data_IF_631149557921
#
_entry.id   IF_631149557921
#
_cell.length_a   1.000
_cell.length_b   1.000
_cell.length_c   1.000
_cell.angle_alpha   90.00
_cell.angle_beta   90.00
_cell.angle_gamma   90.00
#
_symmetry.space_group_name_H-M   'P 1'
#
loop_
_entity.id
_entity.type
_entity.pdbx_description
1 polymer ?
#
# COMPACT_ATOMS: atom_id res chain seq x y z
N UNK A 1 62.83 -12.84 1.37
CA UNK A 1 62.95 -12.98 -0.03
C UNK A 1 61.54 -13.18 -0.57
N UNK A 2 61.09 -12.85 -1.49
CA UNK A 2 60.72 -13.66 -3.03
C UNK A 2 59.92 -14.76 -2.83
N UNK A 3 59.26 -15.56 -3.60
CA UNK A 3 58.47 -14.60 -4.88
C UNK A 3 57.77 -16.15 -5.77
N UNK A 4 56.65 -15.50 -6.36
CA UNK A 4 55.43 -14.74 -6.74
C UNK A 4 54.11 -14.77 -7.44
N UNK A 5 53.41 -14.51 -7.40
CA UNK A 5 52.03 -14.41 -8.80
C UNK A 5 51.11 -15.99 -8.91
N UNK A 6 50.31 -15.41 -8.52
CA UNK A 6 48.79 -15.83 -9.65
C UNK A 6 47.90 -15.05 -9.30
N UNK A 7 47.32 -14.28 -9.78
CA UNK A 7 46.60 -14.16 -11.18
C UNK A 7 46.02 -14.60 -12.11
N UNK A 8 44.92 -15.13 -11.16
CA UNK A 8 43.95 -15.93 -12.16
C UNK A 8 42.59 -15.67 -11.95
N UNK A 9 42.18 -14.12 -11.49
CA UNK A 9 41.37 -13.51 -11.29
C UNK A 9 40.69 -13.24 -13.18
N UNK A 10 40.21 -12.96 -13.56
CA UNK A 10 39.89 -12.80 -15.22
C UNK A 10 39.36 -13.41 -16.04
N UNK A 11 39.09 -14.86 -15.22
CA UNK A 11 38.21 -15.79 -17.31
C UNK A 11 37.11 -16.25 -17.17
N UNK A 12 36.92 -16.82 -15.97
CA UNK A 12 35.23 -17.46 -16.05
C UNK A 12 34.68 -17.48 -14.89
N UNK A 13 33.11 -17.34 -14.69
CA UNK A 13 32.36 -17.57 -14.04
C UNK A 13 31.48 -16.54 -13.05
N UNK A 14 29.94 -16.38 -13.59
CA UNK A 14 29.29 -14.91 -12.40
C UNK A 14 29.44 -15.71 -11.10
N UNK A 15 29.80 -15.42 -10.14
CA UNK A 15 30.20 -15.67 -9.11
C UNK A 15 29.24 -14.02 -7.91
N UNK A 16 27.95 -13.61 -8.76
CA UNK A 16 27.50 -12.48 -7.90
C UNK A 16 26.57 -13.11 -6.88
N UNK A 17 26.99 -13.32 -5.58
CA UNK A 17 26.32 -13.60 -4.06
C UNK A 17 24.93 -12.70 -4.12
N UNK A 18 23.87 -13.08 -4.37
CA UNK A 18 22.78 -12.43 -4.20
C UNK A 18 22.52 -12.62 -3.09
N UNK A 19 22.76 -11.75 -2.20
CA UNK A 19 22.06 -11.04 -0.96
C UNK A 19 20.37 -10.94 -1.54
N UNK A 20 19.43 -11.64 -0.57
CA UNK A 20 18.60 -11.41 -0.93
C UNK A 20 17.99 -9.80 0.01
N UNK A 21 18.05 -8.77 -0.80
CA UNK A 21 17.86 -7.32 -0.22
C UNK A 21 16.98 -7.35 0.40
N UNK A 22 17.23 -6.52 1.96
CA UNK A 22 16.73 -6.77 2.99
C UNK A 22 15.70 -6.20 2.86
N UNK A 23 14.43 -6.86 3.23
CA UNK A 23 13.01 -6.24 3.04
C UNK A 23 13.04 -4.89 3.76
N UNK A 24 12.44 -3.60 3.27
CA UNK A 24 12.57 -2.40 3.26
C UNK A 24 11.62 -2.27 5.18
N UNK A 25 12.35 -2.62 5.91
CA UNK A 25 11.54 -2.36 7.56
C UNK A 25 10.68 -0.79 8.07
N UNK A 26 10.56 0.02 7.09
CA UNK A 26 9.90 1.17 7.08
C UNK A 26 9.59 1.91 5.49
N UNK A 27 9.22 1.11 4.30
CA UNK A 27 9.14 1.98 3.14
C UNK A 27 7.81 2.90 3.44
N UNK A 28 7.57 3.68 2.53
CA UNK A 28 6.21 4.17 2.57
C UNK A 28 5.55 3.81 1.51
N UNK A 29 4.20 3.26 1.75
CA UNK A 29 3.02 3.07 0.80
C UNK A 29 2.72 4.10 -0.49
N UNK A 30 3.08 4.18 -1.40
CA UNK A 30 2.22 4.89 -2.54
C UNK A 30 1.13 4.22 -3.14
N UNK A 31 0.39 4.87 -4.28
CA UNK A 31 -0.36 4.80 -5.19
C UNK A 31 -0.21 5.79 -6.57
N UNK A 32 -0.74 5.15 -7.65
CA UNK A 32 0.01 5.30 -8.97
C UNK A 32 -1.94 5.34 -9.81
N UNK A 33 -1.74 5.78 -11.08
CA UNK A 33 -2.91 5.47 -11.67
C UNK A 33 -3.33 4.27 -11.83
N UNK A 34 -2.19 3.15 -11.86
CA UNK A 34 -2.83 1.92 -12.06
C UNK A 34 -3.43 1.15 -10.60
N UNK A 35 -3.49 2.09 -9.47
CA UNK A 35 -4.04 1.88 -8.47
C UNK A 35 -5.35 1.65 -8.13
N UNK A 36 -6.21 2.08 -9.37
CA UNK A 36 -7.29 1.90 -9.98
C UNK A 36 -8.46 2.65 -8.62
N UNK A 37 -8.17 4.07 -7.89
CA UNK A 37 -8.83 5.10 -7.47
C UNK A 37 -10.50 4.80 -7.64
N UNK A 38 -10.94 5.24 -8.68
CA UNK A 38 -12.19 4.83 -8.94
C UNK A 38 -12.76 3.31 -7.84
N UNK A 39 -12.09 2.28 -7.54
CA UNK A 39 -12.44 1.39 -6.90
C UNK A 39 -13.04 1.86 -5.77
N UNK A 40 -11.98 2.55 -4.62
CA UNK A 40 -12.30 2.51 -3.57
C UNK A 40 -13.14 4.41 -3.47
N UNK A 41 -13.01 4.92 -4.75
CA UNK A 41 -14.45 6.32 -5.32
C UNK A 41 -15.70 5.24 -4.51
N UNK A 42 -15.88 4.52 -5.56
CA UNK A 42 -17.08 3.33 -5.54
C UNK A 42 -17.50 2.76 -4.29
N UNK A 43 -16.66 2.39 -3.61
CA UNK A 43 -16.66 2.05 -2.07
C UNK A 43 -16.99 3.27 -1.32
N UNK A 44 -16.72 4.17 -1.72
CA UNK A 44 -16.45 5.25 -0.16
C UNK A 44 -18.50 6.03 -0.51
N UNK A 45 -19.21 6.00 -1.89
CA UNK A 45 -19.90 5.79 -2.10
C UNK A 45 -21.34 5.16 -1.79
N UNK A 46 -21.21 4.00 -1.71
CA UNK A 46 -21.38 2.65 -1.30
C UNK A 46 -21.64 3.09 -0.23
N UNK A 47 -20.73 3.52 0.96
CA UNK A 47 -21.52 4.16 2.16
C UNK A 47 -21.20 5.17 2.39
N UNK A 48 -22.42 5.95 1.78
CA UNK A 48 -23.15 7.27 1.65
C UNK A 48 -22.11 8.15 1.90
N UNK A 49 -20.75 8.43 1.68
CA UNK A 49 -19.63 9.44 1.71
C UNK A 49 -19.66 10.75 0.37
N UNK A 50 -19.60 11.52 1.06
CA UNK A 50 -19.77 12.78 -0.25
C UNK A 50 -17.95 13.40 -0.41
N UNK A 51 -18.09 14.07 -1.12
CA UNK A 51 -16.89 15.28 -1.26
C UNK A 51 -16.94 16.08 0.43
N UNK A 52 -15.49 16.68 0.52
CA UNK A 52 -15.55 17.12 1.52
C UNK A 52 -16.07 16.43 3.26
N UNK A 53 -16.13 15.23 3.02
CA UNK A 53 -16.11 14.59 4.44
C UNK A 53 -14.82 13.52 4.93
N UNK A 54 -15.45 13.48 5.92
CA UNK A 54 -13.97 12.70 6.85
C UNK A 54 -14.81 11.71 7.82
N UNK A 55 -14.01 10.78 7.33
CA UNK A 55 -14.40 9.30 8.36
C UNK A 55 -13.04 8.55 8.89
N UNK A 56 -13.09 7.88 10.19
CA UNK A 56 -12.33 6.70 10.21
C UNK A 56 -12.65 5.36 9.94
N UNK A 57 -12.14 4.37 9.02
CA UNK A 57 -12.12 3.20 8.20
C UNK A 57 -11.38 2.23 8.21
N UNK A 58 -11.67 1.32 8.03
CA UNK A 58 -11.01 -0.03 7.40
C UNK A 58 -11.39 -0.55 6.25
N UNK A 59 -10.30 -0.65 5.47
CA UNK A 59 -10.28 -0.78 3.55
C UNK A 59 -10.04 -2.17 3.81
N UNK A 60 -10.76 -3.00 2.53
CA UNK A 60 -10.84 -4.30 2.75
C UNK A 60 -10.91 -4.93 1.34
N UNK A 61 -10.43 -5.89 0.91
CA UNK A 61 -9.18 -6.33 0.64
C UNK A 61 -8.31 -4.72 0.23
N UNK A 62 -7.38 -4.55 0.44
CA UNK A 62 -6.14 -3.91 -0.45
C UNK A 62 -4.97 -4.98 -0.72
N UNK A 63 -4.49 -4.78 -1.73
CA UNK A 63 -3.06 -5.32 -2.19
C UNK A 63 -1.78 -4.64 -2.32
N UNK A 64 -0.94 -4.66 -1.34
CA UNK A 64 0.68 -4.66 -1.40
C UNK A 64 1.17 -5.30 -2.17
N UNK A 65 2.04 -4.23 -3.03
CA UNK A 65 2.94 -5.41 -4.06
C UNK A 65 4.52 -4.37 -4.15
N UNK A 66 5.19 -4.88 -4.23
CA UNK A 66 6.67 -4.15 -4.96
C UNK A 66 6.98 -4.29 -6.28
N UNK A 67 7.04 -3.05 -6.42
CA UNK A 67 6.76 -2.69 -7.95
C UNK A 67 8.00 -1.08 -8.18
N UNK A 68 9.05 -1.43 -9.01
CA UNK A 68 9.87 -0.80 -9.37
C UNK A 68 10.88 0.00 -7.95
N UNK A 69 11.04 -0.92 -6.76
CA UNK A 69 11.49 -0.62 -5.74
C UNK A 69 10.74 0.27 -4.24
N UNK A 70 9.84 0.20 -4.82
CA UNK A 70 8.71 0.84 -4.09
C UNK A 70 7.25 0.06 -3.91
N UNK A 71 6.51 0.13 -2.24
CA UNK A 71 6.01 -0.70 -2.17
C UNK A 71 4.20 0.08 -2.67
N UNK A 72 3.93 -0.42 -3.52
CA UNK A 72 2.35 0.23 -4.11
C UNK A 72 1.11 -0.22 -3.31
N UNK A 73 0.35 0.23 -3.09
CA UNK A 73 -0.98 -0.43 -2.76
C UNK A 73 -2.20 -0.11 -4.36
N UNK A 74 -3.19 -1.16 -4.44
CA UNK A 74 -3.64 -1.62 -5.18
C UNK A 74 -5.22 -1.60 -4.64
N UNK A 75 -6.13 -0.78 -5.31
CA UNK A 75 -7.59 -0.78 -4.64
C UNK A 75 -8.45 -2.31 -5.35
N UNK A 76 -7.79 -2.38 -6.48
CA UNK A 76 -8.95 -3.34 -7.33
C UNK A 76 -9.52 -4.47 -6.90
N UNK A 77 -8.53 -5.39 -5.67
CA UNK A 77 -9.21 -6.71 -4.93
C UNK A 77 -10.31 -5.98 -4.36
N UNK A 78 -10.33 -4.49 -3.47
CA UNK A 78 -11.72 -4.24 -2.80
C UNK A 78 -12.52 -4.20 -2.74
N UNK A 79 -13.47 -4.84 -1.67
CA UNK A 79 -14.79 -5.46 -1.42
C UNK A 79 -15.75 -4.26 -0.53
N UNK A 80 -14.88 -3.74 0.42
CA UNK A 80 -15.45 -2.61 1.39
C UNK A 80 -14.66 -1.99 1.93
N UNK A 81 -15.12 -0.31 2.11
CA UNK A 81 -14.53 0.34 2.79
C UNK A 81 -15.83 0.15 4.12
N UNK A 82 -15.70 0.13 5.24
CA UNK A 82 -16.19 0.07 6.78
C UNK A 82 -15.54 1.12 7.37
N UNK A 83 -16.97 2.00 7.49
CA UNK A 83 -17.15 2.92 8.57
C UNK A 83 -17.16 3.08 10.33
N UNK A 84 -16.05 3.65 10.57
CA UNK A 84 -15.61 3.10 12.52
C UNK A 84 -16.75 4.32 13.07
N UNK A 85 -16.01 5.76 12.30
CA UNK A 85 -16.38 6.73 12.80
C UNK A 85 -16.77 7.84 11.58
N UNK A 86 -17.75 8.76 12.05
CA UNK A 86 -17.90 10.38 10.77
C UNK A 86 -17.17 10.89 11.99
N UNK A 87 -15.97 11.83 10.80
CA UNK A 87 -15.25 13.12 11.91
C UNK A 87 -15.63 14.34 11.22
N UNK A 88 -15.83 14.19 10.11
CA UNK A 88 -16.73 15.64 9.82
C UNK A 88 -17.81 15.18 7.96
N UNK A 89 -19.16 15.24 8.10
CA UNK A 89 -19.66 14.98 7.25
C UNK A 89 -19.41 15.51 5.93
N UNK A 90 -19.71 14.93 5.07
CA UNK A 90 -19.55 15.79 3.26
C UNK A 90 -20.66 16.70 3.09
N UNK A 91 -20.16 17.47 1.72
CA UNK A 91 -21.89 18.42 1.25
C UNK A 91 -21.94 17.67 0.19
N UNK A 92 -22.46 16.90 0.25
CA UNK A 92 -22.78 15.86 -0.61
C UNK A 92 -22.39 15.79 -2.33
N UNK A 93 -21.50 16.64 -2.64
CA UNK A 93 -20.98 16.74 -4.42
C UNK A 93 -20.13 15.26 -4.29
N UNK A 94 -19.79 15.13 -5.34
CA UNK A 94 -18.42 14.21 -5.96
C UNK A 94 -17.50 13.93 -5.57
N UNK A 95 -17.27 12.85 -4.89
CA UNK A 95 -16.19 11.98 -4.82
C UNK A 95 -15.11 12.36 -5.16
N UNK A 96 -13.68 13.06 -4.95
CA UNK A 96 -12.85 13.22 -6.35
C UNK A 96 -12.36 11.63 -6.84
N UNK A 97 -11.74 11.94 -8.01
CA UNK A 97 -11.51 10.75 -9.28
C UNK A 97 -9.90 9.91 -8.65
N UNK A 98 -9.07 10.79 -8.02
CA UNK A 98 -7.93 10.82 -7.64
C UNK A 98 -7.47 9.93 -5.99
N UNK A 99 -6.79 9.63 -5.77
CA UNK A 99 -6.15 9.02 -4.51
C UNK A 99 -4.74 9.64 -3.69
N UNK A 100 -4.28 9.76 -3.25
CA UNK A 100 -3.05 10.03 -2.41
C UNK A 100 -2.90 8.86 -0.74
N UNK A 101 -1.66 8.46 -0.75
CA UNK A 101 -1.37 7.86 0.89
C UNK A 101 -0.93 8.91 1.30
N UNK A 102 -1.34 9.14 2.53
CA UNK A 102 -0.20 9.86 3.82
C UNK A 102 0.40 9.28 5.18
N UNK A 103 1.51 9.34 5.54
CA UNK A 103 2.31 8.51 6.62
C UNK A 103 2.00 7.00 6.64
N UNK A 104 1.08 6.70 5.52
CA UNK A 104 1.57 5.14 5.39
C UNK A 104 2.63 4.11 5.14
N UNK A 105 2.90 3.50 6.17
CA UNK A 105 4.37 2.65 6.30
C UNK A 105 4.18 1.15 5.86
N UNK A 106 5.20 0.17 5.21
CA UNK A 106 4.33 -1.36 4.99
C UNK A 106 4.60 -1.86 6.73
N UNK A 107 3.68 -2.88 6.65
CA UNK A 107 3.53 -3.89 7.60
C UNK A 107 4.98 -4.25 8.02
N UNK A 108 5.44 -4.45 9.27
CA UNK A 108 7.32 -4.86 9.89
C UNK A 108 7.39 -6.21 9.27
N UNK A 109 6.73 -7.12 8.95
CA UNK A 109 6.71 -8.00 7.69
C UNK A 109 6.42 -8.50 6.91
N UNK A 110 6.73 -7.19 5.76
CA UNK A 110 6.12 -6.81 4.42
C UNK A 110 6.57 -8.42 3.46
N UNK A 111 4.99 -8.98 3.05
CA UNK A 111 5.25 -9.62 1.83
C UNK A 111 4.21 -8.78 0.71
N UNK A 112 4.21 -9.17 -0.56
CA UNK A 112 3.33 -9.27 -1.84
C UNK A 112 1.97 -9.68 -1.41
N UNK A 113 0.74 -9.29 -1.18
CA UNK A 113 -0.26 -10.20 -0.92
C UNK A 113 -1.29 -9.19 -0.44
N UNK A 114 -2.50 -9.53 -0.45
CA UNK A 114 -3.70 -8.91 0.22
C UNK A 114 -3.59 -8.88 1.87
N UNK A 115 -3.97 -7.27 1.75
CA UNK A 115 -4.29 -6.84 3.66
C UNK A 115 -5.61 -6.08 3.82
N UNK A 116 -6.24 -6.36 5.03
CA UNK A 116 -7.11 -5.59 5.69
C UNK A 116 -5.98 -4.14 6.20
N UNK A 117 -6.41 -3.05 5.94
CA UNK A 117 -5.53 -1.79 6.49
C UNK A 117 -6.74 -1.18 7.50
N UNK A 118 -6.68 -1.35 8.69
CA UNK A 118 -7.66 -1.00 9.85
C UNK A 118 -7.50 0.78 10.09
N UNK A 119 -8.26 0.95 10.72
CA UNK A 119 -8.10 2.28 11.39
C UNK A 119 -7.25 3.53 11.20
N UNK A 120 -7.57 3.94 9.41
CA UNK A 120 -7.38 5.19 8.78
C UNK A 120 -8.02 5.89 8.60
N UNK A 121 -7.40 7.38 8.69
CA UNK A 121 -8.48 8.83 7.91
C UNK A 121 -8.56 8.29 6.98
N UNK A 122 -9.40 8.86 6.47
CA UNK A 122 -9.72 8.64 5.03
C UNK A 122 -10.97 9.95 4.62
N UNK A 123 -10.35 11.13 3.89
CA UNK A 123 -10.85 12.35 3.44
C UNK A 123 -11.32 12.74 2.12
N UNK A 124 -12.09 13.55 1.60
CA UNK A 124 -12.56 12.97 0.37
C UNK A 124 -12.27 14.32 -0.30
N UNK A 125 -11.74 15.15 0.07
CA UNK A 125 -11.59 16.96 -0.39
C UNK A 125 -10.91 17.19 -1.34
N UNK A 126 -11.15 17.71 -2.81
CA UNK A 126 -10.00 17.75 -3.68
C UNK A 126 -9.55 16.55 -4.69
N UNK A 127 -9.05 15.06 -3.46
CA UNK A 127 -8.32 14.51 -3.51
C UNK A 127 -8.73 13.38 -2.83
N UNK A 128 -9.00 11.77 -2.71
CA UNK A 128 -9.17 10.98 -1.86
C UNK A 128 -7.85 11.31 -1.14
N UNK A 129 -8.08 11.08 0.29
CA UNK A 129 -7.04 10.76 0.86
C UNK A 129 -6.89 9.70 2.21
N UNK A 130 -5.89 8.51 1.93
CA UNK A 130 -5.78 7.57 3.06
C UNK A 130 -4.59 7.91 3.84
N UNK A 131 -5.09 8.39 5.10
CA UNK A 131 -3.90 8.80 6.08
C UNK A 131 -3.79 8.13 7.23
N UNK A 132 -2.57 7.45 7.45
CA UNK A 132 -2.17 6.85 8.53
C UNK A 132 -2.64 7.25 10.29
N UNK A 133 -3.10 6.96 11.05
CA UNK A 133 -3.64 7.10 12.31
C UNK A 133 -2.28 6.70 13.58
N UNK A 134 -2.17 6.76 14.42
CA UNK A 134 -1.45 6.12 15.68
C UNK A 134 -1.64 4.61 15.66
N UNK A 135 -3.27 4.10 15.45
CA UNK A 135 -3.56 3.30 16.06
C UNK A 135 -4.02 2.56 14.40
N UNK A 136 -3.29 2.73 13.58
CA UNK A 136 -3.45 2.05 11.68
C UNK A 136 -2.31 1.19 11.76
N UNK A 137 -2.93 -0.33 11.53
CA UNK A 137 -2.89 -1.76 11.63
C UNK A 137 -3.24 -2.26 10.46
N UNK A 138 -1.91 -3.09 10.27
CA UNK A 138 -2.06 -4.06 8.84
C UNK A 138 -2.19 -5.52 9.52
N UNK A 139 -3.60 -5.99 8.82
CA UNK A 139 -3.87 -7.77 8.43
C UNK A 139 -3.66 -8.14 7.31
N UNK A 140 -2.32 -8.90 7.69
CA UNK A 140 -2.32 -10.07 6.67
C UNK A 140 -4.08 -10.92 6.09
N UNK A 141 -4.58 -10.70 5.11
CA UNK A 141 -5.29 -11.64 4.36
C UNK A 141 -4.83 -12.83 4.41
N UNK A 142 -4.63 -13.74 4.70
CA UNK A 142 -3.89 -15.52 4.64
C UNK A 142 -4.76 -15.52 2.98
N UNK A 143 -3.21 -16.23 2.28
CA UNK A 143 -3.63 -15.86 0.78
C UNK A 143 -4.96 -17.23 0.45
N UNK A 144 -5.94 -16.33 -0.22
CA UNK A 144 -7.32 -16.89 -0.89
C UNK A 144 -6.47 -17.70 -2.04
N UNK A 145 -5.77 -18.94 -1.86
CA UNK A 145 -5.03 -20.14 -3.08
C UNK A 145 -6.22 -20.21 -3.69
N UNK A 146 -7.10 -19.96 -4.82
CA UNK A 146 -7.91 -20.63 -5.53
C UNK A 146 -7.15 -21.57 -6.60
N UNK A 147 -6.82 -23.12 -6.09
CA UNK A 147 -6.17 -23.88 -6.78
C UNK A 147 -7.51 -24.61 -7.65
#
# INVERSE_FOLDING_TARGET
MNKVFAAFEDFLGGGKSYDPSEQPSSSPVTVTAYSQPNVLQTRMKEEKMSHGGTVKANLSPVRLEMDHGRVVMYFCPMKKVEILEIVAEGDGNTIPAEAKIEGLSVPSHFKSGLYELENVELTSNGTIQVKATEKTTWKVIEKAFVY
#
